data_IF_313112450929
#
_entry.id   IF_313112450929
#
_cell.length_a   1.000
_cell.length_b   1.000
_cell.length_c   1.000
_cell.angle_alpha   90.00
_cell.angle_beta   90.00
_cell.angle_gamma   90.00
#
_symmetry.space_group_name_H-M   'P 1'
#
loop_
_entity.id
_entity.type
_entity.pdbx_description
1 polymer ?
#
# COMPACT_ATOMS: atom_id res chain seq x y z
N UNK A 1 5.57 6.58 9.25
CA UNK A 1 4.33 7.37 9.77
C UNK A 1 4.00 8.66 9.67
N UNK A 2 5.11 9.34 10.45
CA UNK A 2 5.07 11.26 10.50
C UNK A 2 4.32 12.11 9.00
N UNK A 3 4.97 11.65 8.16
CA UNK A 3 4.97 11.91 6.55
C UNK A 3 3.23 11.59 6.43
N UNK A 4 3.03 10.96 6.43
CA UNK A 4 1.35 10.16 6.15
C UNK A 4 0.56 11.12 7.19
N UNK A 5 0.94 11.39 8.23
CA UNK A 5 0.05 11.84 9.40
C UNK A 5 -0.34 13.50 8.81
N UNK A 6 0.65 14.16 8.57
CA UNK A 6 0.87 15.43 7.73
C UNK A 6 0.34 15.62 6.85
N UNK A 7 0.37 14.84 6.04
CA UNK A 7 -0.33 14.70 4.46
C UNK A 7 -1.74 14.66 4.70
N UNK A 8 -2.49 13.15 5.70
CA UNK A 8 -3.57 13.26 5.89
C UNK A 8 -4.34 14.64 6.67
N UNK A 9 -3.72 15.17 7.40
CA UNK A 9 -4.49 16.40 8.06
C UNK A 9 -4.25 17.58 7.51
N UNK A 10 -4.06 17.76 6.06
CA UNK A 10 -3.77 18.27 5.14
C UNK A 10 -5.09 18.48 4.42
N UNK A 11 -5.54 17.34 4.38
CA UNK A 11 -6.03 16.97 3.12
C UNK A 11 -7.97 17.10 3.84
N UNK A 12 -7.62 16.76 5.26
CA UNK A 12 -8.63 16.77 5.86
C UNK A 12 -9.18 18.04 6.55
N UNK A 13 -8.21 18.76 6.51
CA UNK A 13 -8.27 20.10 6.93
C UNK A 13 -8.84 21.22 5.79
N UNK A 14 -8.45 20.68 4.68
CA UNK A 14 -8.58 21.57 3.33
C UNK A 14 -9.94 21.48 2.82
N UNK A 15 -10.66 19.82 3.55
CA UNK A 15 -11.99 19.87 3.01
C UNK A 15 -13.01 19.99 4.53
N UNK A 16 -12.50 20.28 5.60
CA UNK A 16 -13.33 20.68 6.78
C UNK A 16 -13.72 22.37 6.50
N UNK A 17 -12.05 23.06 6.20
CA UNK A 17 -12.38 24.93 6.14
C UNK A 17 -13.14 24.91 4.61
N UNK A 18 -13.15 24.30 3.93
CA UNK A 18 -13.91 24.38 2.77
C UNK A 18 -15.55 24.11 3.08
N UNK A 19 -16.05 23.46 3.87
CA UNK A 19 -17.05 22.53 4.57
C UNK A 19 -17.58 24.38 5.27
N UNK A 20 -16.80 24.69 6.13
CA UNK A 20 -16.92 25.63 6.91
C UNK A 20 -17.06 26.74 6.30
N UNK A 21 -17.19 27.09 4.67
CA UNK A 21 -17.07 28.00 4.34
C UNK A 21 -15.87 29.23 4.27
N UNK A 22 -14.95 28.86 4.92
CA UNK A 22 -13.91 29.78 5.29
C UNK A 22 -12.78 29.73 4.37
N UNK A 23 -12.96 28.50 3.46
CA UNK A 23 -12.03 27.77 1.95
C UNK A 23 -13.28 27.96 1.04
N UNK A 24 -12.34 28.77 0.04
CA UNK A 24 -13.00 28.60 -1.11
C UNK A 24 -13.49 27.14 -1.81
N UNK A 25 -13.87 26.43 -2.73
CA UNK A 25 -13.49 25.34 -3.15
C UNK A 25 -12.90 25.05 -4.07
N UNK A 26 -12.42 25.91 -4.66
CA UNK A 26 -11.48 26.14 -5.85
C UNK A 26 -10.27 25.62 -5.06
N UNK A 27 -9.34 26.22 -3.86
CA UNK A 27 -8.72 26.25 -2.69
C UNK A 27 -8.62 24.72 -2.47
N UNK A 28 -9.75 23.86 -2.10
CA UNK A 28 -9.30 23.17 -1.32
C UNK A 28 -9.10 22.07 -2.73
N UNK A 29 -10.12 22.29 -3.86
CA UNK A 29 -9.76 21.36 -4.91
C UNK A 29 -8.10 21.26 -5.23
N UNK A 30 -7.27 22.22 -5.15
CA UNK A 30 -6.05 22.17 -5.86
C UNK A 30 -5.19 21.35 -4.38
N UNK A 31 -5.52 22.00 -3.02
CA UNK A 31 -4.88 21.60 -1.92
C UNK A 31 -4.77 19.82 -1.80
N UNK A 32 -6.22 19.25 -2.37
CA UNK A 32 -6.66 18.10 -2.51
C UNK A 32 -5.87 17.01 -3.87
N UNK A 33 -6.07 17.98 -4.62
CA UNK A 33 -5.81 17.25 -6.26
C UNK A 33 -3.75 17.45 -6.27
N UNK A 34 -3.21 18.39 -5.88
CA UNK A 34 -1.94 18.06 -5.49
C UNK A 34 -1.20 17.24 -4.72
N UNK A 35 -1.79 17.06 -3.44
CA UNK A 35 -1.42 16.32 -2.22
C UNK A 35 -1.65 15.06 -3.03
N UNK A 36 -3.11 14.71 -3.34
CA UNK A 36 -2.99 13.24 -3.99
C UNK A 36 -2.18 13.01 -5.11
N UNK A 37 -2.39 13.92 -6.02
CA UNK A 37 -1.53 13.42 -7.16
C UNK A 37 -0.57 13.00 -6.70
N UNK A 38 0.83 13.72 -5.92
CA UNK A 38 1.87 13.75 -5.16
C UNK A 38 2.36 12.56 -4.56
N UNK A 39 1.19 12.01 -4.00
CA UNK A 39 1.05 10.81 -3.16
C UNK A 39 0.73 9.44 -4.40
N UNK A 40 0.08 9.97 -5.46
CA UNK A 40 0.02 8.47 -6.90
C UNK A 40 1.57 8.59 -7.04
N UNK A 41 1.95 9.72 -7.33
CA UNK A 41 3.24 9.71 -7.92
C UNK A 41 4.97 8.96 -7.00
N UNK A 42 4.50 9.29 -5.91
CA UNK A 42 6.06 8.93 -4.73
C UNK A 42 5.13 7.64 -4.40
N UNK A 43 4.03 6.93 -4.25
CA UNK A 43 3.77 5.47 -3.99
C UNK A 43 3.99 4.72 -5.22
N UNK A 44 3.68 4.94 -6.63
CA UNK A 44 4.37 4.70 -8.34
C UNK A 44 5.69 4.87 -8.15
N UNK A 45 6.58 5.56 -7.86
CA UNK A 45 7.93 5.80 -7.81
C UNK A 45 8.66 5.02 -6.70
N UNK A 46 8.32 4.74 -5.62
CA UNK A 46 8.69 3.10 -4.92
C UNK A 46 8.36 2.17 -5.52
N UNK A 47 7.27 1.96 -5.65
CA UNK A 47 6.49 0.52 -6.69
C UNK A 47 7.81 0.51 -7.81
N UNK A 48 8.38 1.18 -8.64
CA UNK A 48 9.12 1.26 -10.01
C UNK A 48 10.15 1.38 -9.41
N UNK A 49 10.78 1.62 -8.25
CA UNK A 49 11.93 1.14 -7.63
C UNK A 49 12.74 -0.29 -7.76
N UNK A 50 11.58 -1.27 -7.01
CA UNK A 50 11.31 -2.32 -7.13
C UNK A 50 9.76 -3.07 -7.71
N UNK A 51 10.14 -3.38 -9.01
CA UNK A 51 8.93 -4.02 -9.88
C UNK A 51 8.76 -5.48 -8.85
N UNK A 52 9.91 -6.19 -9.12
CA UNK A 52 9.62 -7.52 -8.86
C UNK A 52 9.15 -7.90 -7.51
N UNK A 53 9.43 -7.06 -6.00
CA UNK A 53 9.54 -6.88 -4.96
C UNK A 53 7.55 -6.73 -4.61
N UNK A 54 7.13 -5.35 -5.76
CA UNK A 54 5.59 -5.61 -5.34
C UNK A 54 4.78 -7.16 -6.60
N UNK A 55 5.89 -7.40 -7.68
CA UNK A 55 4.89 -8.83 -8.43
C UNK A 55 4.89 -9.83 -7.54
N UNK A 56 5.65 -10.22 -6.13
CA UNK A 56 5.57 -11.24 -4.99
C UNK A 56 4.26 -10.86 -4.46
N UNK A 57 4.07 -9.60 -4.04
CA UNK A 57 3.11 -9.70 -3.43
C UNK A 57 1.62 -9.67 -4.29
N UNK A 58 1.62 -8.96 -5.38
CA UNK A 58 0.75 -9.68 -6.34
C UNK A 58 0.29 -11.04 -6.33
N UNK A 59 1.54 -12.12 -6.56
CA UNK A 59 1.51 -13.49 -6.44
C UNK A 59 0.85 -13.57 -5.21
N UNK A 60 1.57 -13.60 -3.67
CA UNK A 60 0.73 -13.88 -2.54
C UNK A 60 -1.07 -13.53 -2.16
N UNK A 61 -0.85 -12.48 -2.80
CA UNK A 61 -2.54 -12.71 -2.94
C UNK A 61 -3.86 -13.22 -3.82
N UNK A 62 -2.79 -13.62 -5.34
CA UNK A 62 -3.99 -14.83 -6.25
C UNK A 62 -3.62 -16.21 -5.78
N UNK A 63 -2.63 -16.50 -4.54
CA UNK A 63 -2.14 -17.74 -4.23
C UNK A 63 -3.38 -17.60 -3.31
N UNK A 64 -3.62 -16.40 -2.42
CA UNK A 64 -4.70 -16.57 -1.11
C UNK A 64 -6.03 -16.79 -1.76
N UNK A 65 -6.22 -16.13 -2.94
CA UNK A 65 -7.37 -16.17 -3.66
C UNK A 65 -7.69 -17.55 -4.65
N UNK A 66 -7.00 -18.52 -4.52
CA UNK A 66 -7.02 -20.07 -5.16
C UNK A 66 -7.10 -19.12 -6.79
N UNK A 67 -6.41 -18.51 -7.19
CA UNK A 67 -5.90 -17.84 -8.42
C UNK A 67 -4.73 -17.77 -9.07
N UNK A 68 -4.30 -18.98 -8.29
CA UNK A 68 -2.89 -19.17 -8.87
C UNK A 68 -2.58 -19.25 -10.68
N UNK A 69 -3.65 -19.47 -11.77
CA UNK A 69 -3.26 -19.29 -12.91
C UNK A 69 -3.20 -17.88 -13.31
N UNK A 70 -3.26 -16.90 -12.66
CA UNK A 70 -2.80 -15.61 -12.78
C UNK A 70 -1.27 -15.47 -12.20
N UNK A 71 -0.52 -16.32 -11.66
CA UNK A 71 0.93 -15.91 -11.02
C UNK A 71 1.68 -16.11 -11.49
N UNK A 72 1.80 -16.45 -12.90
CA UNK A 72 3.07 -16.28 -14.13
C UNK A 72 2.26 -14.94 -14.85
N UNK A 73 1.23 -14.66 -14.35
CA UNK A 73 1.34 -12.54 -15.28
C UNK A 73 1.50 -11.39 -14.38
N UNK A 74 2.02 -12.06 -12.92
CA UNK A 74 1.96 -11.18 -11.71
C UNK A 74 2.80 -10.41 -11.86
N UNK A 75 4.12 -10.70 -12.91
CA UNK A 75 5.12 -9.49 -13.14
C UNK A 75 4.31 -8.22 -14.19
N UNK A 76 3.74 -9.19 -15.33
CA UNK A 76 3.00 -8.08 -16.08
C UNK A 76 2.06 -7.10 -14.98
N UNK A 77 1.38 -7.75 -14.52
CA UNK A 77 0.27 -6.78 -13.65
C UNK A 77 1.18 -5.83 -12.41
N UNK A 78 1.89 -6.17 -12.00
CA UNK A 78 2.61 -5.38 -11.10
C UNK A 78 3.10 -3.76 -11.94
N UNK A 79 3.93 -3.98 -13.29
CA UNK A 79 4.82 -2.90 -14.49
C UNK A 79 3.26 -2.43 -14.75
N UNK A 80 2.31 -3.10 -14.92
CA UNK A 80 1.00 -2.31 -15.48
C UNK A 80 0.14 -1.58 -14.77
N UNK A 81 0.21 -1.72 -13.01
CA UNK A 81 -0.37 -1.21 -12.20
C UNK A 81 0.49 0.25 -11.61
N UNK A 82 2.08 -0.06 -11.75
CA UNK A 82 2.98 1.07 -11.63
C UNK A 82 2.87 2.04 -12.61
N UNK A 83 2.98 1.46 -14.02
CA UNK A 83 2.96 2.40 -14.92
C UNK A 83 1.43 3.41 -14.82
N UNK A 84 -0.08 3.12 -14.79
CA UNK A 84 -1.07 3.48 -14.48
C UNK A 84 -0.69 4.03 -13.53
N UNK A 85 -0.37 4.04 -12.28
CA UNK A 85 -0.48 5.03 -11.27
C UNK A 85 0.47 6.11 -11.02
N UNK A 86 1.49 6.13 -12.16
CA UNK A 86 2.33 7.30 -12.14
C UNK A 86 1.38 8.22 -12.89
N UNK A 87 1.04 7.17 -14.50
CA UNK A 87 0.41 8.24 -15.61
C UNK A 87 -0.76 8.89 -14.84
N UNK A 88 -1.77 8.11 -13.91
CA UNK A 88 -2.69 8.94 -12.89
C UNK A 88 -2.42 10.25 -12.32
N UNK A 89 -1.27 9.79 -11.73
CA UNK A 89 -0.34 11.25 -10.97
C UNK A 89 -0.54 12.25 -12.15
N UNK A 90 0.46 12.13 -13.04
CA UNK A 90 0.44 13.32 -13.96
C UNK A 90 -0.24 13.72 -14.32
N UNK A 91 -1.05 13.27 -14.67
CA UNK A 91 -2.46 13.35 -15.69
C UNK A 91 -3.49 14.34 -14.30
N UNK A 92 -3.58 14.25 -13.40
CA UNK A 92 -4.33 14.70 -12.44
C UNK A 92 -3.62 16.29 -12.14
N UNK A 93 -2.02 16.02 -11.80
CA UNK A 93 -0.97 17.13 -12.07
C UNK A 93 -1.64 18.57 -12.49
N UNK A 94 -1.62 17.84 -14.33
CA UNK A 94 -1.50 18.72 -15.29
C UNK A 94 -2.71 19.31 -15.77
N UNK A 95 -3.89 18.37 -15.24
CA UNK A 95 -5.05 18.23 -15.86
C UNK A 95 -5.83 17.86 -16.41
N UNK A 96 -5.03 16.31 -16.95
CA UNK A 96 -5.37 16.07 -18.77
C UNK A 96 -6.68 15.24 -18.51
N UNK A 97 -7.55 14.85 -19.56
CA UNK A 97 -8.56 14.19 -19.44
C UNK A 97 -9.63 13.58 -18.13
N UNK A 98 -9.48 14.62 -17.44
CA UNK A 98 -9.51 14.10 -15.81
C UNK A 98 -10.98 13.50 -15.66
N UNK A 99 -11.93 13.35 -16.15
CA UNK A 99 -13.27 12.82 -16.01
C UNK A 99 -12.94 10.92 -16.62
N UNK A 100 -11.82 10.67 -16.99
CA UNK A 100 -11.33 9.50 -17.55
C UNK A 100 -10.40 8.80 -16.37
N UNK A 101 -9.66 10.05 -16.13
CA UNK A 101 -8.63 9.86 -14.31
C UNK A 101 -9.18 9.59 -13.45
N UNK A 102 -10.10 10.37 -13.25
CA UNK A 102 -10.80 10.02 -11.91
C UNK A 102 -11.19 8.68 -12.28
N UNK A 103 -12.25 8.66 -12.98
CA UNK A 103 -12.60 7.10 -12.95
C UNK A 103 -11.26 5.71 -12.85
N UNK A 104 -10.38 6.16 -13.19
CA UNK A 104 -9.22 5.07 -13.42
C UNK A 104 -8.52 5.10 -12.29
N UNK A 105 -8.56 6.29 -11.87
CA UNK A 105 -7.91 6.76 -10.03
C UNK A 105 -9.18 5.91 -8.97
N UNK A 106 -10.52 6.18 -8.85
CA UNK A 106 -11.62 5.48 -8.15
C UNK A 106 -11.12 3.88 -8.26
N UNK A 107 -11.04 3.28 -9.61
CA UNK A 107 -10.75 1.89 -10.07
C UNK A 107 -10.04 1.30 -9.29
N UNK A 108 -8.76 1.92 -9.37
CA UNK A 108 -7.59 1.42 -8.49
C UNK A 108 -7.61 1.72 -6.97
N UNK A 109 -8.12 2.60 -6.45
CA UNK A 109 -8.01 2.87 -5.47
C UNK A 109 -9.18 1.84 -4.58
N UNK A 110 -10.20 1.47 -5.53
CA UNK A 110 -10.87 0.32 -4.57
C UNK A 110 -10.17 -0.85 -4.61
N UNK A 111 -9.29 -1.48 -5.96
CA UNK A 111 -8.80 -2.53 -6.00
C UNK A 111 -7.36 -2.90 -5.17
N UNK A 112 -7.34 -1.46 -4.74
CA UNK A 112 -6.30 -1.84 -3.63
C UNK A 112 -6.78 -1.54 -2.09
N UNK A 113 -8.13 -1.62 -1.90
CA UNK A 113 -8.03 -1.34 -0.69
C UNK A 113 -8.80 -2.90 -0.74
N UNK A 114 -9.60 -3.45 -1.14
CA UNK A 114 -10.12 -4.66 -1.48
C UNK A 114 -8.87 -5.83 -1.07
N UNK A 115 -7.66 -5.65 -1.73
CA UNK A 115 -6.48 -6.23 -1.37
C UNK A 115 -6.29 -5.75 0.07
N UNK A 116 -5.80 -4.56 0.59
CA UNK A 116 -5.21 -4.39 1.91
C UNK A 116 -6.16 -4.70 3.04
N UNK A 117 -7.79 -4.71 2.59
CA UNK A 117 -8.87 -5.08 3.50
C UNK A 117 -8.94 -6.70 3.60
N UNK A 118 -8.37 -6.91 2.57
CA UNK A 118 -7.82 -8.78 2.37
C UNK A 118 -6.75 -9.40 3.56
N UNK A 119 -5.50 -8.62 3.41
CA UNK A 119 -4.66 -8.37 4.14
C UNK A 119 -4.93 -8.20 5.92
N UNK A 120 -5.53 -7.38 5.96
CA UNK A 120 -6.25 -6.94 7.24
C UNK A 120 -6.67 -7.96 8.07
N UNK A 121 -7.79 -8.31 7.35
CA UNK A 121 -8.64 -9.40 7.69
C UNK A 121 -8.00 -10.40 8.21
N UNK A 122 -6.95 -11.68 7.16
CA UNK A 122 -7.13 -12.96 6.88
C UNK A 122 -5.89 -12.73 7.77
N UNK A 123 -4.52 -11.38 8.28
CA UNK A 123 -3.51 -11.75 8.67
C UNK A 123 -2.33 -12.67 8.08
N UNK A 124 -2.40 -12.50 6.54
CA UNK A 124 -1.59 -13.92 5.61
C UNK A 124 -0.19 -12.97 5.19
N UNK A 125 -0.55 -11.84 4.45
CA UNK A 125 0.58 -10.97 3.73
C UNK A 125 0.49 -9.87 4.95
N UNK A 126 1.80 -10.21 5.33
CA UNK A 126 2.38 -8.89 6.19
C UNK A 126 2.78 -7.55 5.80
N UNK A 127 2.89 -7.06 4.47
CA UNK A 127 2.69 -5.90 3.60
C UNK A 127 2.05 -5.95 2.69
N UNK A 128 1.35 -4.45 2.74
CA UNK A 128 0.11 -3.89 1.20
C UNK A 128 1.33 -4.04 0.17
N UNK A 129 2.17 -3.68 0.05
CA UNK A 129 3.27 -3.61 -1.29
C UNK A 129 2.77 -2.44 -1.60
N UNK A 130 2.06 -1.36 -1.14
CA UNK A 130 1.84 0.01 -1.59
C UNK A 130 3.19 1.11 -1.37
N UNK A 131 4.12 1.03 -0.63
CA UNK A 131 5.22 1.39 -0.78
C UNK A 131 6.43 0.44 -0.98
N UNK A 132 6.37 -0.96 -1.27
CA UNK A 132 7.39 -1.85 -1.49
C UNK A 132 7.73 -1.75 -0.18
N UNK A 133 9.49 -2.73 0.08
CA UNK A 133 10.04 -2.65 1.14
C UNK A 133 10.63 -0.96 2.05
N UNK A 134 9.83 -0.26 1.60
CA UNK A 134 10.57 1.13 1.84
C UNK A 134 9.87 1.60 3.43
N UNK A 135 8.38 1.41 3.35
CA UNK A 135 7.84 1.48 4.57
C UNK A 135 7.18 0.17 4.92
N UNK A 136 7.37 -0.70 6.19
CA UNK A 136 6.03 -1.77 6.64
C UNK A 136 5.02 -0.80 7.18
N UNK A 137 4.25 -1.12 6.81
CA UNK A 137 3.11 -0.95 7.20
C UNK A 137 1.65 -1.70 8.27
N UNK A 138 1.49 -1.62 8.91
CA UNK A 138 0.57 -2.63 9.99
C UNK A 138 -0.23 -2.73 8.78
N UNK A 139 -1.01 -3.91 8.50
CA UNK A 139 -2.39 -4.43 7.52
C UNK A 139 -3.61 -3.37 8.04
N UNK A 140 -4.11 -3.27 8.99
CA UNK A 140 -4.70 -1.85 9.32
C UNK A 140 -4.79 -0.99 8.99
N UNK A 141 -3.35 -0.11 9.36
CA UNK A 141 -2.99 1.16 9.13
C UNK A 141 -2.73 1.52 7.50
N UNK A 142 -2.59 0.17 6.45
CA UNK A 142 -2.76 0.03 5.57
C UNK A 142 -4.09 0.25 5.01
N UNK A 143 -4.74 -0.34 5.46
CA UNK A 143 -6.02 -0.24 5.02
C UNK A 143 -6.82 0.56 5.39
N UNK A 144 -6.85 1.58 6.08
CA UNK A 144 -7.37 3.02 7.21
C UNK A 144 -7.05 3.78 5.94
N UNK A 145 -5.74 4.09 5.65
CA UNK A 145 -5.42 4.90 4.57
C UNK A 145 -5.60 5.01 3.06
N UNK A 146 -5.77 3.33 2.86
CA UNK A 146 -6.56 3.28 1.90
C UNK A 146 -7.97 3.72 1.45
N UNK A 147 -8.73 3.87 2.49
CA UNK A 147 -10.37 4.30 2.56
C UNK A 147 -10.51 5.58 2.97
N UNK A 148 -9.20 6.54 3.17
CA UNK A 148 -8.86 7.64 3.29
C UNK A 148 -8.70 8.29 1.80
N UNK A 149 -8.00 7.93 1.26
CA UNK A 149 -7.57 8.07 -0.21
C UNK A 149 -8.99 7.79 -1.04
N UNK A 150 -9.82 6.73 -0.64
CA UNK A 150 -10.77 6.67 -1.84
C UNK A 150 -11.96 7.49 -1.24
N UNK A 151 -11.91 8.36 -0.05
CA UNK A 151 -13.03 9.42 0.43
C UNK A 151 -12.33 10.47 -0.14
N UNK A 152 -10.95 10.69 -0.60
CA UNK A 152 -10.65 12.40 -1.31
C UNK A 152 -11.11 11.79 -2.67
N UNK A 153 -10.63 11.00 -3.47
CA UNK A 153 -10.76 10.41 -4.36
C UNK A 153 -12.47 10.84 -5.03
N UNK A 154 -13.25 10.23 -4.02
CA UNK A 154 -14.71 10.50 -4.35
C UNK A 154 -14.60 12.15 -4.48
N UNK A 155 -14.38 13.11 -3.13
CA UNK A 155 -14.81 14.25 -3.53
C UNK A 155 -13.48 15.36 -4.26
N UNK A 156 -12.34 14.88 -4.97
CA UNK A 156 -12.09 14.58 -6.33
C UNK A 156 -12.94 14.50 -7.54
N UNK A 157 -13.63 13.58 -7.65
CA UNK A 157 -14.03 12.96 -8.66
C UNK A 157 -15.63 14.07 -8.24
N UNK A 158 -16.82 14.40 -7.35
CA UNK A 158 -17.75 15.04 -7.67
C UNK A 158 -17.25 16.60 -8.05
N UNK A 159 -15.76 17.04 -7.59
CA UNK A 159 -15.37 18.31 -7.96
C UNK A 159 -14.72 18.47 -9.35
N UNK A 160 -14.64 17.49 -9.65
CA UNK A 160 -13.74 17.61 -10.99
C UNK A 160 -13.97 18.30 -11.96
N UNK A 161 -15.21 19.17 -12.43
CA UNK A 161 -15.18 20.32 -13.44
C UNK A 161 -14.56 21.38 -13.15
N UNK A 162 -14.30 21.43 -11.66
CA UNK A 162 -13.15 22.55 -11.08
C UNK A 162 -11.67 22.48 -11.39
N UNK A 163 -11.69 20.97 -12.01
CA UNK A 163 -10.17 20.91 -12.30
C UNK A 163 -9.64 21.33 -13.70
N UNK A 164 -9.03 22.28 -14.00
CA UNK A 164 -8.23 22.96 -15.38
C UNK A 164 -6.71 22.56 -15.79
N UNK A 165 -6.85 22.19 -16.81
CA UNK A 165 -5.20 22.36 -17.29
C UNK A 165 -4.77 23.05 -17.47
N UNK A 166 -3.47 22.63 -16.97
CA UNK A 166 -2.42 23.63 -16.66
C UNK A 166 -1.86 23.76 -18.22
N UNK A 167 -1.38 23.04 -18.70
CA UNK A 167 -0.36 23.11 -20.16
C UNK A 167 -1.42 22.65 -21.53
N UNK A 168 -0.77 22.72 -22.89
CA UNK A 168 -1.75 22.47 -23.98
C UNK A 168 -0.94 21.12 -24.79
N UNK A 169 0.12 20.78 -23.60
CA UNK A 169 1.10 19.76 -24.69
C UNK A 169 0.67 18.46 -24.49
N UNK A 170 -0.56 17.83 -24.22
CA UNK A 170 -1.30 17.07 -23.26
C UNK A 170 -0.73 16.16 -23.89
N UNK A 171 -0.25 15.43 -25.30
CA UNK A 171 0.36 14.49 -26.36
C UNK A 171 1.84 14.09 -25.54
N UNK A 172 2.68 15.18 -25.60
CA UNK A 172 4.10 14.97 -24.87
C UNK A 172 4.00 14.76 -23.75
N UNK A 173 3.62 14.89 -22.91
CA UNK A 173 3.33 15.08 -21.30
C UNK A 173 3.12 13.64 -21.01
N UNK A 174 1.93 13.10 -21.77
CA UNK A 174 1.37 11.39 -21.57
C UNK A 174 2.12 10.53 -21.94
N UNK A 175 3.21 10.99 -23.10
CA UNK A 175 4.08 10.18 -23.26
C UNK A 175 4.99 10.23 -23.00
N UNK A 176 5.68 11.38 -22.30
CA UNK A 176 7.17 10.93 -21.31
C UNK A 176 6.41 10.29 -19.98
N UNK A 177 5.33 10.61 -19.23
CA UNK A 177 5.02 9.78 -18.10
C UNK A 177 5.05 8.30 -18.32
N UNK A 178 4.96 7.75 -19.79
CA UNK A 178 4.67 6.44 -19.98
C UNK A 178 5.80 5.66 -20.40
N UNK A 179 6.64 6.33 -20.82
CA UNK A 179 7.70 6.14 -21.57
C UNK A 179 9.02 6.06 -20.35
N UNK A 180 9.40 7.07 -19.88
CA UNK A 180 10.09 7.34 -18.51
C UNK A 180 9.90 6.13 -17.83
N UNK A 181 9.02 6.01 -16.81
CA UNK A 181 8.80 4.66 -15.93
C UNK A 181 8.74 3.55 -16.66
N UNK A 182 8.76 3.34 -18.15
CA UNK A 182 8.72 1.81 -18.60
C UNK A 182 10.23 1.97 -18.89
N UNK A 183 10.94 2.63 -19.55
CA UNK A 183 12.19 2.15 -20.00
C UNK A 183 13.19 1.91 -18.41
N UNK A 184 12.22 3.04 -17.30
CA UNK A 184 13.52 2.65 -15.71
C UNK A 184 12.75 1.14 -14.97
N UNK A 185 11.37 0.80 -15.45
CA UNK A 185 11.20 -0.66 -15.04
C UNK A 185 12.29 -1.70 -15.81
N UNK A 186 12.08 -1.65 -16.98
CA UNK A 186 13.21 -2.44 -18.10
C UNK A 186 14.69 -2.35 -17.32
N UNK A 187 14.92 -1.50 -16.53
CA UNK A 187 16.51 -0.96 -16.19
C UNK A 187 16.43 -1.64 -14.79
N UNK A 188 15.60 -1.47 -14.33
CA UNK A 188 15.37 -2.32 -12.41
C UNK A 188 14.58 -3.69 -12.97
N UNK A 189 14.95 -4.12 -13.83
CA UNK A 189 14.32 -5.73 -14.17
C UNK A 189 15.68 -6.17 -14.58
N UNK A 190 16.75 -5.51 -15.11
CA UNK A 190 18.08 -5.81 -15.66
C UNK A 190 19.01 -5.87 -14.82
N UNK A 191 18.98 -4.78 -13.59
CA UNK A 191 19.65 -4.49 -12.81
C UNK A 191 19.63 -4.02 -11.15
N UNK A 192 20.22 -4.31 -10.67
CA UNK A 192 20.22 -3.84 -9.06
C UNK A 192 19.48 -2.93 -8.93
N UNK A 193 18.26 -2.58 -8.12
CA UNK A 193 17.72 -1.36 -7.91
C UNK A 193 18.77 -0.27 -7.02
N UNK A 194 19.03 0.73 -7.54
CA UNK A 194 19.52 2.13 -7.28
C UNK A 194 19.42 1.99 -5.86
N UNK A 195 18.24 2.28 -4.87
CA UNK A 195 17.98 2.01 -3.27
C UNK A 195 17.50 0.82 -3.61
N UNK A 196 18.61 0.16 -3.02
CA UNK A 196 18.28 -1.17 -2.21
C UNK A 196 17.45 -1.39 -0.72
N UNK A 197 15.96 -1.76 -0.46
CA UNK A 197 15.32 -1.16 0.56
C UNK A 197 15.17 -2.72 1.33
N UNK A 198 15.98 -3.78 0.72
CA UNK A 198 15.96 -4.97 1.37
C UNK A 198 16.33 -4.84 2.24
N UNK A 199 16.41 -6.02 3.45
CA UNK A 199 17.14 -6.09 4.92
C UNK A 199 18.47 -7.15 3.92
N UNK A 200 18.73 -7.45 3.75
CA UNK A 200 19.80 -8.19 2.71
C UNK A 200 20.55 -7.70 1.81
N UNK A 201 20.46 -6.24 1.96
CA UNK A 201 21.40 -5.82 0.83
C UNK A 201 22.51 -5.50 0.80
N UNK A 202 23.50 -5.02 -0.27
CA UNK A 202 24.73 -5.56 -0.31
C UNK A 202 25.87 -4.51 0.47
N UNK A 203 26.70 -4.91 1.78
CA UNK A 203 27.09 -3.89 2.90
C UNK A 203 26.43 -4.46 4.00
N UNK A 204 25.32 -5.07 4.06
CA UNK A 204 25.32 -5.46 5.73
C UNK A 204 25.88 -6.88 6.18
N UNK A 205 25.94 -6.22 7.55
CA UNK A 205 26.34 -7.91 8.02
C UNK A 205 25.40 -8.88 8.64
N UNK A 206 25.16 -9.95 7.97
CA UNK A 206 24.15 -10.80 8.35
C UNK A 206 23.96 -11.01 10.19
N UNK A 207 25.22 -11.33 10.60
CA UNK A 207 25.73 -11.06 11.72
C UNK A 207 24.88 -10.32 12.89
N UNK A 208 24.97 -9.19 12.38
CA UNK A 208 24.78 -8.10 13.03
C UNK A 208 23.29 -7.47 13.17
N UNK A 209 22.93 -8.10 11.79
CA UNK A 209 21.23 -7.50 11.48
C UNK A 209 20.40 -8.39 12.31
N UNK A 210 20.37 -9.59 13.00
CA UNK A 210 20.21 -11.02 13.20
C UNK A 210 19.72 -10.73 14.34
N UNK A 211 20.37 -9.68 15.13
CA UNK A 211 20.13 -9.36 16.27
C UNK A 211 18.85 -8.91 17.02
N UNK A 212 18.59 -9.68 17.76
CA UNK A 212 16.80 -9.12 18.16
C UNK A 212 17.16 -8.04 19.00
N UNK A 213 16.54 -6.79 18.72
CA UNK A 213 16.46 -5.41 19.91
C UNK A 213 16.10 -5.97 20.97
N UNK A 214 16.72 -4.97 22.11
CA UNK A 214 16.73 -5.16 22.80
C UNK A 214 15.58 -4.97 23.77
N UNK A 215 14.15 -4.44 23.44
CA UNK A 215 13.09 -4.77 23.42
C UNK A 215 11.90 -5.58 22.40
N UNK A 216 12.82 -6.77 21.88
CA UNK A 216 11.47 -7.61 20.86
C UNK A 216 10.87 -8.46 22.11
N UNK A 217 9.72 -9.00 21.59
CA UNK A 217 8.67 -9.21 22.36
C UNK A 217 9.51 -11.56 22.10
N UNK A 218 9.62 -11.33 22.98
CA UNK A 218 10.11 -13.13 23.56
C UNK A 218 9.12 -13.88 23.39
N UNK A 219 9.22 -14.62 22.66
CA UNK A 219 8.96 -16.35 22.61
C UNK A 219 7.42 -16.83 23.89
N UNK A 220 6.61 -16.41 23.66
CA UNK A 220 5.93 -16.98 24.98
C UNK A 220 5.58 -18.40 24.65
N UNK A 221 5.89 -19.61 25.18
CA UNK A 221 6.16 -20.64 25.28
C UNK A 221 4.76 -21.09 26.04
N UNK A 222 3.33 -21.92 26.16
CA UNK A 222 2.45 -21.85 26.55
C UNK A 222 2.45 -23.50 26.32
N UNK A 223 2.64 -24.50 26.80
CA UNK A 223 2.73 -25.80 27.25
C UNK A 223 1.00 -25.94 27.32
N UNK A 224 0.10 -26.42 26.64
CA UNK A 224 -0.88 -27.24 26.78
C UNK A 224 -1.21 -28.58 26.97
N UNK A 225 -1.54 -29.41 28.33
CA UNK A 225 -1.96 -30.69 28.66
C UNK A 225 -3.17 -31.23 28.31
N UNK A 226 -3.52 -32.31 27.99
CA UNK A 226 -4.66 -32.44 27.68
C UNK A 226 -4.65 -34.01 28.46
N UNK A 227 -5.77 -33.98 29.46
CA UNK A 227 -6.07 -35.04 30.29
C UNK A 227 -7.81 -35.38 30.61
N UNK A 228 -7.33 -36.66 30.72
CA UNK A 228 -9.30 -37.44 30.24
C UNK A 228 -8.87 -37.57 32.33
N UNK A 229 -10.34 -36.55 33.15
CA UNK A 229 -10.48 -36.76 34.56
C UNK A 229 -12.28 -36.97 34.62
N UNK A 230 -12.64 -38.08 35.10
CA UNK A 230 -14.31 -38.43 35.03
C UNK A 230 -14.99 -38.65 33.67
N UNK A 231 -13.88 -39.34 32.80
CA UNK A 231 -14.45 -39.27 31.03
C UNK A 231 -14.49 -38.28 30.23
N UNK A 232 -14.21 -37.23 30.59
CA UNK A 232 -13.94 -35.80 29.68
C UNK A 232 -13.05 -35.34 29.56
N UNK A 233 -12.20 -34.71 28.75
CA UNK A 233 -10.99 -34.31 28.43
C UNK A 233 -10.78 -33.25 28.58
N UNK A 234 -10.01 -32.38 29.59
CA UNK A 234 -9.98 -30.90 29.72
C UNK A 234 -8.27 -30.20 29.34
N UNK A 235 -8.48 -29.47 29.24
CA UNK A 235 -7.37 -28.17 29.09
C UNK A 235 -6.80 -27.82 30.10
N UNK A 236 -5.26 -28.22 30.72
CA UNK A 236 -4.29 -27.72 31.42
C UNK A 236 -3.52 -27.18 30.96
N UNK A 237 -2.72 -26.07 31.89
CA UNK A 237 -2.12 -25.34 31.78
C UNK A 237 -0.85 -25.98 32.52
N UNK A 238 0.72 -25.92 32.42
CA UNK A 238 1.99 -26.32 32.79
C UNK A 238 1.63 -26.14 34.83
N UNK A 239 1.26 -24.62 34.59
CA UNK A 239 0.96 -23.93 36.23
C UNK A 239 0.13 -24.95 37.02
N UNK A 240 -1.06 -25.36 36.12
CA UNK A 240 -1.99 -25.93 36.67
C UNK A 240 -1.51 -27.29 37.69
N UNK A 241 -0.06 -27.90 36.77
CA UNK A 241 0.63 -29.01 37.37
C UNK A 241 -0.78 -30.50 36.99
N UNK A 242 -0.91 -30.81 35.98
CA UNK A 242 -2.02 -31.59 35.77
C UNK A 242 -1.54 -32.80 36.23
N UNK A 243 -0.74 -33.34 36.33
CA UNK A 243 -0.29 -34.60 36.63
C UNK A 243 -0.20 -34.75 38.26
N UNK A 244 -0.67 -33.66 38.94
CA UNK A 244 -1.05 -34.04 40.56
C UNK A 244 -2.53 -33.85 41.04
N UNK A 245 -3.03 -34.09 39.72
CA UNK A 245 -4.41 -33.78 39.87
C UNK A 245 -5.16 -35.12 40.11
N UNK A 246 -5.91 -36.09 41.08
CA UNK A 246 -6.41 -37.39 40.88
C UNK A 246 -7.49 -37.46 40.34
N UNK A 247 -7.28 -38.10 39.54
CA UNK A 247 -8.14 -38.74 38.11
C UNK A 247 -9.67 -39.65 38.81
#
# INVERSE_FOLDING_TARGET
>A
MTFLIIFFVLQTLSAVLALLKVLSIQNMVYVLRFSYAGFLLFSGFVKLIDPLGFSYKLQEYFEVFGMEWLVPVSLFFSVFIILFEILLGVCLIFGFQIKKVMWGNLLLMIFFTFLTFFSAYFNKVTDCGCFGDFMKLDPWHSFFKDIHLVFISILLFVFQAKIKSLSKNEFSIILTAVLIPLMFCVYTLSHLPIVDFRAYKIGTDIIDDRQLPLDAKKDVYEDVWYYEIDGQVQEFSTDEAPWSIDG
#
